data_IF_601108700951
#
_entry.id   IF_601108700951
#
_cell.length_a   1.000
_cell.length_b   1.000
_cell.length_c   1.000
_cell.angle_alpha   90.00
_cell.angle_beta   90.00
_cell.angle_gamma   90.00
#
_symmetry.space_group_name_H-M   'P 1'
#
loop_
_entity.id
_entity.type
_entity.pdbx_description
1 polymer ?
#
# COMPACT_ATOMS: atom_id res chain seq x y z
N UNK A 1 -0.17 7.15 -7.90
CA UNK A 1 1.21 6.17 -6.77
C UNK A 1 2.55 5.48 -8.18
N UNK A 2 3.29 6.09 -7.46
CA UNK A 2 4.47 5.34 -8.07
C UNK A 2 4.34 3.49 -8.27
N UNK A 3 4.63 2.88 -9.22
CA UNK A 3 4.00 1.53 -9.70
C UNK A 3 4.57 0.94 -8.17
N UNK A 4 6.11 1.06 -7.87
CA UNK A 4 6.59 -0.05 -6.39
C UNK A 4 5.81 0.13 -5.38
N UNK A 5 5.38 1.83 -4.70
CA UNK A 5 4.52 1.96 -3.46
C UNK A 5 2.99 1.23 -3.95
N UNK A 6 1.93 1.11 -5.03
CA UNK A 6 1.11 0.85 -5.30
C UNK A 6 1.40 -0.80 -5.17
N UNK A 7 2.35 -1.13 -5.67
CA UNK A 7 2.75 -2.64 -6.10
C UNK A 7 2.42 -3.28 -4.56
N UNK A 8 3.30 -3.01 -3.59
CA UNK A 8 3.39 -3.17 -2.27
C UNK A 8 2.04 -3.23 -1.36
N UNK A 9 1.36 -2.22 -1.82
CA UNK A 9 0.16 -1.82 -1.01
C UNK A 9 -0.66 -3.10 -1.40
N UNK A 10 -0.79 -3.64 -2.94
CA UNK A 10 -1.96 -4.34 -3.33
C UNK A 10 -1.54 -5.72 -2.85
N UNK A 11 -0.19 -6.26 -2.90
CA UNK A 11 0.00 -7.43 -2.30
C UNK A 11 -0.16 -7.76 -1.25
N UNK A 12 0.35 -6.39 -0.04
CA UNK A 12 -0.46 -6.54 1.65
C UNK A 12 -1.85 -6.39 1.58
N UNK A 13 -2.18 -5.50 1.30
CA UNK A 13 -3.84 -5.22 1.24
C UNK A 13 -4.40 -6.05 0.40
N UNK A 14 -4.50 -6.27 -0.64
CA UNK A 14 -5.78 -7.00 -1.71
C UNK A 14 -5.06 -8.53 -1.47
N UNK A 15 -3.96 -8.85 -1.98
CA UNK A 15 -3.56 -10.52 -1.82
C UNK A 15 -3.66 -10.71 -0.73
N UNK A 16 -3.36 -9.99 0.52
CA UNK A 16 -3.05 -11.07 1.46
C UNK A 16 -1.77 -11.57 1.95
N UNK A 17 -0.92 -11.02 1.50
CA UNK A 17 0.31 -11.15 1.84
C UNK A 17 0.60 -10.45 2.77
N UNK A 18 1.44 -11.63 3.81
CA UNK A 18 2.76 -10.83 4.87
C UNK A 18 3.64 -10.02 4.05
N UNK A 19 3.71 -9.14 4.89
CA UNK A 19 5.05 -8.32 4.47
C UNK A 19 6.46 -9.67 3.90
N UNK A 20 6.72 -9.82 4.47
CA UNK A 20 7.41 -10.99 4.06
C UNK A 20 7.62 -11.89 2.76
N UNK A 21 6.31 -12.39 2.62
CA UNK A 21 5.62 -12.66 1.46
C UNK A 21 5.83 -11.93 0.31
N UNK A 22 5.53 -10.77 0.24
CA UNK A 22 5.43 -9.34 -0.07
C UNK A 22 6.50 -9.25 -0.98
N UNK A 23 7.63 -9.24 0.29
CA UNK A 23 9.00 -8.80 -0.22
C UNK A 23 10.18 -10.02 -0.96
N UNK A 24 9.74 -11.29 -0.53
CA UNK A 24 10.19 -12.37 -1.78
C UNK A 24 10.01 -11.93 -3.14
N UNK A 25 8.76 -11.77 -3.24
CA UNK A 25 8.09 -11.57 -4.58
C UNK A 25 8.16 -10.42 -5.29
N UNK A 26 8.73 -9.31 -4.50
CA UNK A 26 9.11 -8.07 -4.74
C UNK A 26 10.38 -8.22 -5.07
N UNK A 27 11.61 -9.40 -4.65
CA UNK A 27 12.97 -9.77 -4.69
C UNK A 27 13.52 -8.29 -3.51
N UNK A 28 13.18 -7.77 -2.46
CA UNK A 28 13.11 -7.12 -1.97
C UNK A 28 13.30 -7.29 -0.18
N UNK A 29 13.97 -6.17 0.60
CA UNK A 29 13.80 -6.63 1.89
C UNK A 29 12.82 -5.94 2.18
N UNK A 30 12.44 -6.96 3.83
CA UNK A 30 11.10 -6.53 4.67
C UNK A 30 10.68 -5.15 4.83
N UNK A 31 11.57 -4.55 5.14
CA UNK A 31 11.82 -3.19 5.84
C UNK A 31 11.33 -2.45 4.94
N UNK A 32 12.01 -2.70 3.65
CA UNK A 32 11.58 -1.79 1.71
C UNK A 32 10.13 -2.34 1.81
N UNK A 33 9.56 -3.24 1.82
CA UNK A 33 8.28 -3.16 1.96
C UNK A 33 7.41 -2.32 2.55
N UNK A 34 7.71 -2.29 3.86
CA UNK A 34 7.14 -2.03 4.86
C UNK A 34 7.00 0.16 4.66
N UNK A 35 8.32 0.36 4.10
CA UNK A 35 8.16 1.96 3.97
C UNK A 35 7.50 2.12 2.52
N UNK A 36 7.38 0.76 1.70
CA UNK A 36 6.47 1.73 0.40
C UNK A 36 5.12 1.14 0.62
N UNK A 37 4.61 0.47 1.71
CA UNK A 37 3.32 0.45 1.93
C UNK A 37 3.03 1.66 2.76
N UNK A 38 3.84 2.43 3.71
CA UNK A 38 3.69 3.52 4.71
C UNK A 38 3.14 4.84 3.47
N UNK A 39 4.59 4.37 2.76
CA UNK A 39 4.59 5.89 1.72
C UNK A 39 3.17 5.84 0.83
N UNK A 40 2.58 4.56 0.43
CA UNK A 40 1.30 4.87 -0.49
C UNK A 40 0.13 5.14 0.48
N UNK A 41 0.17 4.40 1.90
CA UNK A 41 -1.10 5.27 2.68
C UNK A 41 -0.78 6.39 3.11
N UNK A 42 0.20 7.17 3.05
CA UNK A 42 0.01 8.76 3.23
C UNK A 42 0.06 9.36 1.80
N UNK A 43 0.16 8.71 0.40
CA UNK A 43 -0.84 9.51 -0.46
C UNK A 43 -1.77 9.52 -0.73
N UNK A 44 -2.14 8.19 -0.56
CA UNK A 44 -3.51 8.27 -0.43
C UNK A 44 -4.25 8.50 0.44
N UNK A 45 -3.99 8.72 1.72
CA UNK A 45 -4.45 9.70 3.16
C UNK A 45 -4.62 11.31 2.09
N UNK A 46 -3.57 11.69 1.46
CA UNK A 46 -3.16 12.73 1.43
C UNK A 46 -4.52 13.24 -0.28
N UNK A 47 -4.42 12.27 -1.09
CA UNK A 47 -5.07 12.32 -2.01
C UNK A 47 -6.61 12.47 -1.59
N UNK A 48 -7.14 11.94 -0.42
CA UNK A 48 -8.67 11.49 -0.42
C UNK A 48 -8.64 12.36 0.68
N UNK A 49 -7.84 13.19 1.30
CA UNK A 49 -8.15 14.43 2.06
C UNK A 49 -8.68 13.94 3.25
N UNK A 50 -7.89 12.88 4.16
CA UNK A 50 -8.23 12.45 5.30
C UNK A 50 -7.18 12.69 6.21
N UNK A 51 -7.37 12.69 7.23
CA UNK A 51 -6.34 13.64 8.32
C UNK A 51 -5.62 12.74 9.49
N UNK A 52 -6.42 11.53 9.07
CA UNK A 52 -6.07 10.35 10.23
C UNK A 52 -6.12 9.00 8.99
N UNK A 53 -4.60 8.54 8.70
CA UNK A 53 -4.31 7.25 7.54
C UNK A 53 -5.01 5.99 8.65
N UNK A 54 -5.18 5.99 10.02
CA UNK A 54 -5.61 4.77 10.96
C UNK A 54 -6.91 4.47 10.57
N UNK A 55 -8.21 5.75 9.93
CA UNK A 55 -9.26 5.86 10.34
C UNK A 55 -9.58 4.97 8.62
N UNK A 56 -9.36 4.65 7.69
CA UNK A 56 -8.84 4.12 6.36
C UNK A 56 -8.54 2.84 6.58
N UNK A 57 -8.09 2.34 7.24
CA UNK A 57 -7.95 0.74 7.07
C UNK A 57 -7.30 0.26 5.74
N UNK A 58 -6.57 -1.20 5.69
CA UNK A 58 -6.04 -1.85 4.80
C UNK A 58 -6.88 -1.71 3.72
N UNK A 59 -8.10 -2.46 3.45
CA UNK A 59 -8.77 -2.38 2.64
C UNK A 59 -9.76 -0.99 1.93
N UNK A 60 -9.63 -0.13 3.02
CA UNK A 60 -10.31 1.23 2.45
C UNK A 60 -9.24 2.21 1.18
N UNK A 61 -7.61 1.68 1.64
CA UNK A 61 -6.91 2.35 0.90
C UNK A 61 -6.31 1.50 -0.03
N UNK A 62 -6.18 0.20 -0.02
CA UNK A 62 -6.26 -0.71 -1.24
C UNK A 62 -7.05 -0.32 -2.49
N UNK A 63 -8.98 -0.34 -1.95
CA UNK A 63 -9.81 0.25 -3.10
C UNK A 63 -9.28 1.55 -3.68
N UNK A 64 -9.28 2.39 -2.62
CA UNK A 64 -8.32 3.74 -3.42
C UNK A 64 -7.64 3.76 -4.42
N UNK A 65 -6.58 2.86 -4.39
CA UNK A 65 -5.05 2.67 -5.08
C UNK A 65 -5.81 2.13 -6.21
N UNK A 66 -7.02 0.97 -6.15
CA UNK A 66 -7.64 0.29 -7.41
C UNK A 66 -8.38 1.61 -8.60
N UNK A 67 -9.24 2.11 -7.69
CA UNK A 67 -9.79 3.25 -8.60
C UNK A 67 -8.73 4.72 -9.17
N UNK A 68 -7.91 4.68 -8.60
CA UNK A 68 -6.85 5.76 -8.69
C UNK A 68 -6.10 4.91 -10.37
N UNK A 69 -5.83 3.74 -10.48
CA UNK A 69 -5.23 2.93 -11.33
C UNK A 69 -6.09 2.61 -12.69
N UNK A 70 -7.17 3.35 -12.72
CA UNK A 70 -8.18 3.60 -13.73
C UNK A 70 -7.67 4.81 -14.12
#
# INVERSE_FOLDING_TARGET
LPPDQRAALLLVGASGCSYEEAANICGCAVGTIKSRVNRARFRLASLLNVDDVEDLGPDSMTRAALQNSL
#
